data_IF_639774575010
#
_entry.id   IF_639774575010
#
_cell.length_a   1.000
_cell.length_b   1.000
_cell.length_c   1.000
_cell.angle_alpha   90.00
_cell.angle_beta   90.00
_cell.angle_gamma   90.00
#
_symmetry.space_group_name_H-M   'P 1'
#
loop_
_entity.id
_entity.type
_entity.pdbx_description
1 polymer ?
#
# COMPACT_ATOMS: atom_id res chain seq x y z
N UNK A 1 30.12 -4.19 -55.35
CA UNK A 1 30.18 -3.40 -54.20
C UNK A 1 28.71 -2.92 -53.73
N UNK A 2 27.83 -2.60 -54.86
CA UNK A 2 26.48 -1.64 -54.42
C UNK A 2 25.69 -2.80 -54.57
N UNK A 3 25.92 -3.83 -55.32
CA UNK A 3 24.96 -4.66 -55.25
C UNK A 3 25.00 -6.13 -53.92
N UNK A 4 26.34 -5.87 -53.26
CA UNK A 4 26.28 -6.47 -51.38
C UNK A 4 25.93 -5.94 -50.73
N UNK A 5 25.45 -4.38 -50.59
CA UNK A 5 25.49 -3.33 -49.48
C UNK A 5 24.05 -3.41 -49.68
N UNK A 6 23.32 -3.46 -50.88
CA UNK A 6 22.32 -3.55 -50.53
C UNK A 6 21.06 -4.73 -50.52
N UNK A 7 21.81 -5.99 -50.99
CA UNK A 7 21.32 -7.42 -50.23
C UNK A 7 21.43 -7.35 -49.02
N UNK A 8 22.94 -6.87 -48.39
CA UNK A 8 22.64 -7.03 -46.75
C UNK A 8 22.13 -6.21 -45.74
N UNK A 9 21.62 -5.17 -46.31
CA UNK A 9 20.44 -4.24 -46.03
C UNK A 9 18.84 -4.50 -46.30
N UNK A 10 18.86 -5.28 -47.42
CA UNK A 10 17.77 -6.06 -47.26
C UNK A 10 17.13 -7.27 -46.29
N UNK A 11 18.44 -7.90 -46.25
CA UNK A 11 18.13 -8.91 -45.24
C UNK A 11 18.66 -8.64 -43.60
N UNK A 12 18.62 -7.23 -43.78
CA UNK A 12 18.87 -6.82 -41.99
C UNK A 12 17.64 -6.35 -41.88
N UNK A 13 16.97 -5.48 -42.75
CA UNK A 13 15.33 -4.94 -43.04
C UNK A 13 13.96 -6.30 -42.43
N UNK A 14 14.83 -6.86 -43.39
CA UNK A 14 13.76 -8.26 -43.27
C UNK A 14 13.78 -8.85 -41.82
N UNK A 15 14.98 -9.00 -41.47
CA UNK A 15 15.42 -9.93 -40.10
C UNK A 15 14.78 -8.63 -38.88
N UNK A 16 14.68 -7.44 -39.03
CA UNK A 16 13.99 -6.32 -38.15
C UNK A 16 12.69 -6.38 -38.10
N UNK A 17 12.50 -6.60 -39.36
CA UNK A 17 10.80 -6.68 -39.22
C UNK A 17 9.97 -7.95 -39.09
N UNK A 18 10.55 -9.00 -38.54
CA UNK A 18 9.93 -10.45 -38.65
C UNK A 18 10.49 -10.80 -37.40
N UNK A 19 11.69 -10.67 -36.59
CA UNK A 19 12.19 -11.26 -35.16
C UNK A 19 11.90 -9.77 -34.49
N UNK A 20 12.39 -8.68 -34.65
CA UNK A 20 11.95 -7.82 -33.32
C UNK A 20 10.37 -7.58 -33.04
N UNK A 21 9.57 -7.74 -33.55
CA UNK A 21 8.32 -7.48 -32.91
C UNK A 21 8.01 -9.01 -32.42
N UNK A 22 8.40 -10.24 -32.85
CA UNK A 22 8.51 -10.97 -31.96
C UNK A 22 9.00 -10.85 -30.25
N UNK A 23 10.25 -11.02 -30.14
CA UNK A 23 10.81 -10.55 -29.49
C UNK A 23 10.39 -9.29 -28.49
N UNK A 24 9.79 -8.43 -28.94
CA UNK A 24 9.32 -7.07 -28.02
C UNK A 24 8.04 -7.62 -27.46
N UNK A 25 7.29 -8.06 -28.40
CA UNK A 25 6.00 -8.99 -28.34
C UNK A 25 5.62 -9.78 -26.65
N UNK A 26 7.13 -10.81 -26.80
CA UNK A 26 7.49 -11.71 -25.76
C UNK A 26 7.18 -10.73 -24.93
N UNK A 27 8.57 -10.27 -24.49
CA UNK A 27 8.56 -9.29 -23.48
C UNK A 27 8.19 -8.12 -22.87
N UNK A 28 6.89 -7.72 -23.68
CA UNK A 28 5.49 -7.09 -23.18
C UNK A 28 4.69 -7.99 -22.81
N UNK A 29 4.51 -8.78 -23.30
CA UNK A 29 3.29 -9.86 -22.14
C UNK A 29 4.37 -10.79 -21.24
N UNK A 30 5.12 -10.91 -21.18
CA UNK A 30 5.48 -11.12 -19.94
C UNK A 30 5.88 -10.23 -18.78
N UNK A 31 5.42 -8.64 -19.39
CA UNK A 31 5.77 -7.73 -18.17
C UNK A 31 4.26 -7.34 -18.16
N UNK A 32 3.54 -7.59 -18.97
CA UNK A 32 1.79 -7.24 -18.60
C UNK A 32 1.33 -8.65 -17.74
N UNK A 33 2.10 -10.04 -18.01
CA UNK A 33 1.65 -11.14 -17.06
C UNK A 33 1.63 -10.48 -15.54
N UNK A 34 3.48 -10.03 -15.13
CA UNK A 34 3.29 -9.59 -13.77
C UNK A 34 2.97 -8.55 -13.70
N UNK A 35 2.12 -7.25 -14.22
CA UNK A 35 1.84 -6.45 -13.53
C UNK A 35 -0.05 -6.72 -13.44
N UNK A 36 -0.19 -7.75 -14.63
CA UNK A 36 -1.24 -8.25 -13.92
C UNK A 36 -1.69 -9.09 -12.75
N UNK A 37 -0.88 -9.70 -12.72
CA UNK A 37 -0.50 -10.99 -11.06
C UNK A 37 -0.34 -9.76 -9.78
N UNK A 38 0.32 -9.16 -10.00
CA UNK A 38 0.69 -7.84 -9.52
C UNK A 38 -0.59 -6.80 -8.77
N UNK A 39 -1.54 -6.97 -10.02
CA UNK A 39 -2.69 -6.15 -9.66
C UNK A 39 -3.76 -6.96 -9.05
N UNK A 40 -3.92 -8.02 -9.61
CA UNK A 40 -4.95 -9.00 -9.30
C UNK A 40 -4.50 -9.38 -7.46
N UNK A 41 -3.74 -9.31 -6.85
CA UNK A 41 -2.84 -10.01 -5.47
C UNK A 41 -3.64 -8.60 -4.31
N UNK A 42 -4.06 -8.78 -3.58
CA UNK A 42 -4.56 -8.12 -2.99
C UNK A 42 -3.21 -7.63 -1.78
N UNK A 43 -2.09 -8.47 -1.66
CA UNK A 43 -1.45 -8.23 -0.96
C UNK A 43 -0.34 -7.20 -2.37
N UNK A 44 0.21 -6.64 -0.99
CA UNK A 44 1.86 -5.67 -1.07
C UNK A 44 2.93 -6.37 -1.29
N UNK A 45 3.20 -7.50 -2.12
CA UNK A 45 4.41 -8.14 -1.42
C UNK A 45 6.10 -7.21 -1.13
N UNK A 46 6.11 -6.39 -2.02
CA UNK A 46 7.62 -5.83 -1.38
C UNK A 46 7.13 -4.94 -0.45
N UNK A 47 5.91 -4.48 -0.09
CA UNK A 47 4.80 -3.56 0.67
C UNK A 47 5.14 -4.52 2.21
N UNK A 48 4.92 -5.61 2.53
CA UNK A 48 5.20 -7.06 3.35
C UNK A 48 6.34 -7.09 3.92
N UNK A 49 7.45 -7.06 2.83
CA UNK A 49 8.63 -7.36 3.36
C UNK A 49 9.27 -6.83 4.15
N UNK A 50 9.23 -5.13 3.18
CA UNK A 50 9.60 -3.64 3.84
C UNK A 50 9.30 -3.66 5.38
N UNK A 51 7.69 -4.21 5.34
CA UNK A 51 7.26 -3.90 7.05
C UNK A 51 7.72 -5.02 7.91
N UNK A 52 7.97 -6.25 7.34
CA UNK A 52 8.38 -7.36 8.17
C UNK A 52 9.80 -7.41 8.69
N UNK A 53 10.85 -6.40 7.81
CA UNK A 53 12.00 -6.42 8.05
C UNK A 53 12.03 -4.71 8.54
N UNK A 54 11.23 -3.62 9.02
CA UNK A 54 11.55 -2.44 9.71
C UNK A 54 10.63 -2.82 11.04
N UNK A 55 10.11 -3.56 10.97
CA UNK A 55 8.46 -3.70 12.22
C UNK A 55 9.60 -3.99 14.02
N UNK A 56 10.54 -5.19 13.82
CA UNK A 56 11.33 -5.12 14.98
C UNK A 56 12.04 -4.03 15.64
N UNK A 57 12.69 -3.04 14.71
CA UNK A 57 13.19 -2.08 14.68
C UNK A 57 12.13 -1.26 15.58
N UNK A 58 11.24 -1.01 14.99
CA UNK A 58 9.95 0.41 15.77
C UNK A 58 9.06 -0.78 17.20
N UNK A 59 9.66 -2.25 16.64
CA UNK A 59 8.87 -2.26 18.06
C UNK A 59 10.09 -2.16 19.36
N UNK A 60 11.57 -1.91 19.28
CA UNK A 60 13.01 -2.24 19.88
C UNK A 60 12.68 -0.72 20.50
N UNK A 61 12.45 0.18 19.43
CA UNK A 61 12.96 1.65 19.57
C UNK A 61 12.58 2.08 21.10
N UNK A 62 13.50 1.91 21.20
CA UNK A 62 13.71 2.95 22.95
C UNK A 62 13.56 4.41 22.93
N UNK A 63 13.56 5.21 22.13
CA UNK A 63 12.98 6.45 22.37
C UNK A 63 11.22 6.31 22.31
N UNK A 64 10.69 6.10 21.04
CA UNK A 64 9.28 5.58 21.47
C UNK A 64 8.84 4.46 22.78
N UNK A 65 9.52 3.68 23.03
CA UNK A 65 9.06 3.27 24.10
C UNK A 65 8.92 4.24 25.17
N UNK A 66 9.90 4.81 25.44
CA UNK A 66 10.21 6.29 26.47
C UNK A 66 9.08 6.93 26.35
N UNK A 67 8.63 7.59 25.32
CA UNK A 67 7.42 8.22 25.12
C UNK A 67 6.07 7.94 25.24
N UNK A 68 6.16 6.72 24.52
CA UNK A 68 4.57 6.13 25.10
C UNK A 68 4.28 5.54 26.64
N UNK A 69 5.87 5.39 27.40
CA UNK A 69 5.33 4.69 28.47
C UNK A 69 4.96 5.78 29.46
N UNK A 70 4.76 7.38 29.58
CA UNK A 70 4.49 7.83 30.02
C UNK A 70 2.76 7.99 30.41
N UNK A 71 2.23 8.07 32.07
CA UNK A 71 1.12 8.15 32.42
C UNK A 71 0.30 8.48 32.04
N UNK A 72 0.34 10.20 31.31
CA UNK A 72 -0.33 10.74 30.54
C UNK A 72 0.07 11.08 29.00
N UNK A 73 -0.05 11.01 27.97
CA UNK A 73 -0.20 11.44 26.67
C UNK A 73 -0.66 13.17 26.61
N UNK A 74 -0.05 14.25 26.31
CA UNK A 74 -0.94 15.55 25.63
C UNK A 74 -1.01 15.20 24.43
N UNK A 75 -2.01 16.37 23.35
CA UNK A 75 -2.04 16.33 22.24
C UNK A 75 -1.01 16.72 21.23
N UNK A 76 0.22 17.28 22.04
CA UNK A 76 1.54 17.50 21.43
C UNK A 76 2.75 16.51 22.04
N UNK A 77 2.43 15.37 22.77
CA UNK A 77 3.14 14.60 22.61
C UNK A 77 2.60 13.48 21.58
N UNK A 78 1.50 13.26 21.49
CA UNK A 78 1.15 12.50 20.44
C UNK A 78 1.55 13.18 18.91
N UNK A 79 1.06 14.29 18.46
CA UNK A 79 1.51 14.58 17.33
C UNK A 79 3.43 14.39 17.35
N UNK A 80 4.14 14.86 18.82
CA UNK A 80 5.40 13.97 18.02
C UNK A 80 5.96 12.58 18.25
N UNK A 81 4.82 11.86 18.61
CA UNK A 81 4.97 10.66 18.22
C UNK A 81 4.62 10.30 16.55
N UNK A 82 3.42 10.75 16.63
CA UNK A 82 3.41 10.35 14.77
C UNK A 82 4.10 11.19 13.86
N UNK A 83 4.72 12.41 14.32
CA UNK A 83 5.70 13.21 13.49
C UNK A 83 7.21 12.48 13.53
N UNK A 84 7.13 11.52 14.52
CA UNK A 84 8.50 10.61 14.65
C UNK A 84 8.83 9.39 14.12
N UNK A 85 7.40 8.79 13.78
CA UNK A 85 7.13 7.51 13.20
C UNK A 85 7.09 7.86 11.37
N UNK A 86 6.69 8.81 11.00
CA UNK A 86 6.74 9.19 9.83
C UNK A 86 7.95 9.76 9.53
N UNK A 87 9.25 10.41 10.09
CA UNK A 87 10.21 10.97 9.70
C UNK A 87 10.96 9.59 9.47
N UNK A 88 11.49 8.79 10.89
CA UNK A 88 12.31 8.17 11.04
C UNK A 88 11.89 6.38 10.22
N UNK A 89 10.68 5.73 10.11
CA UNK A 89 9.88 4.59 9.63
C UNK A 89 8.95 5.05 8.00
N UNK A 90 7.69 5.94 8.18
CA UNK A 90 7.38 5.75 6.89
C UNK A 90 7.48 7.00 6.59
N UNK A 91 8.62 7.18 5.68
CA UNK A 91 8.83 8.08 4.37
C UNK A 91 9.50 6.69 3.07
N UNK A 92 9.18 7.83 1.96
CA UNK A 92 9.85 7.30 0.41
C UNK A 92 8.65 6.15 0.27
N UNK A 93 8.80 5.18 0.63
CA UNK A 93 8.23 3.68 -0.38
C UNK A 93 6.54 3.80 0.52
N UNK A 94 6.34 4.30 1.76
CA UNK A 94 5.37 4.40 2.37
C UNK A 94 4.43 5.90 1.98
N UNK A 95 4.81 6.77 0.93
CA UNK A 95 4.37 7.48 0.65
C UNK A 95 3.10 7.58 -0.40
N UNK A 96 3.17 6.00 -0.53
CA UNK A 96 1.77 5.44 -1.82
C UNK A 96 1.26 5.20 -0.74
N UNK A 97 0.80 4.96 1.20
CA UNK A 97 0.10 4.89 1.84
C UNK A 97 -0.50 5.95 2.47
N UNK A 98 -1.73 6.07 2.67
CA UNK A 98 -2.61 6.59 3.73
C UNK A 98 -2.04 5.91 5.21
N UNK A 99 -1.46 6.73 6.01
CA UNK A 99 -1.08 6.49 7.46
C UNK A 99 -1.40 6.79 8.03
N UNK A 100 -2.42 6.20 9.41
CA UNK A 100 -3.32 6.54 10.37
C UNK A 100 -2.66 5.62 11.25
N UNK A 101 -2.31 6.93 12.24
CA UNK A 101 -1.80 6.63 13.93
C UNK A 101 -2.90 6.80 14.61
N UNK A 102 -2.93 5.75 15.52
CA UNK A 102 -3.72 5.65 16.94
C UNK A 102 -3.34 5.41 17.92
N UNK A 103 -3.37 6.19 18.77
CA UNK A 103 -2.31 5.94 20.70
C UNK A 103 -3.96 5.82 21.71
N UNK A 104 -4.09 5.16 22.24
CA UNK A 104 -5.21 4.88 23.05
C UNK A 104 -4.92 4.04 24.58
N UNK A 105 -5.17 4.45 25.60
CA UNK A 105 -5.02 3.40 26.72
C UNK A 105 -5.80 2.25 26.60
N UNK A 106 -5.47 1.15 27.57
CA UNK A 106 -6.40 0.01 27.49
C UNK A 106 -8.25 -0.11 27.59
N UNK A 107 -7.88 1.34 28.49
CA UNK A 107 -9.28 1.52 28.89
C UNK A 107 -10.17 2.78 28.10
N UNK A 108 -9.33 3.53 27.39
CA UNK A 108 -9.57 4.69 26.48
C UNK A 108 -10.75 4.28 25.63
N UNK A 109 -11.74 5.31 25.41
CA UNK A 109 -12.68 5.56 24.97
C UNK A 109 -12.59 5.80 23.20
N UNK A 110 -12.74 5.34 21.49
CA UNK A 110 -12.56 5.64 20.75
C UNK A 110 -14.24 6.15 20.19
N UNK A 111 -13.70 7.71 20.24
CA UNK A 111 -15.01 8.39 19.36
C UNK A 111 -14.80 8.47 17.46
N UNK A 112 -15.49 8.35 16.83
CA UNK A 112 -16.12 8.30 15.58
C UNK A 112 -16.58 9.55 15.47
N UNK A 113 -16.20 10.56 14.34
CA UNK A 113 -16.45 11.76 13.89
C UNK A 113 -17.51 11.30 13.34
N UNK A 114 -17.41 10.25 12.04
CA UNK A 114 -18.61 10.09 11.14
C UNK A 114 -19.99 9.35 11.86
N UNK A 115 -19.71 9.06 13.42
CA UNK A 115 -20.92 8.35 13.66
C UNK A 115 -21.38 8.84 14.94
N UNK A 116 -22.07 10.41 15.16
CA UNK A 116 -22.51 10.78 16.46
C UNK A 116 -23.21 10.04 17.55
N UNK A 117 -21.82 9.69 18.51
CA UNK A 117 -22.57 8.64 19.46
C UNK A 117 -21.97 7.79 19.30
N UNK A 118 -21.50 6.73 18.80
CA UNK A 118 -20.45 5.26 18.55
C UNK A 118 -19.48 5.71 19.34
N UNK A 119 -19.55 4.73 21.22
CA UNK A 119 -17.84 4.87 21.37
C UNK A 119 -18.00 3.49 21.28
N UNK A 120 -16.51 3.20 21.19
CA UNK A 120 -16.19 1.76 21.86
C UNK A 120 -14.64 1.71 22.26
N UNK A 121 -14.20 0.63 23.11
CA UNK A 121 -13.19 0.83 23.98
C UNK A 121 -11.87 0.62 22.62
N UNK A 122 -10.96 1.27 22.82
CA UNK A 122 -9.87 0.97 21.54
C UNK A 122 -9.27 -0.35 21.29
N UNK A 123 -8.92 -0.83 22.48
CA UNK A 123 -8.58 -2.01 22.02
C UNK A 123 -9.82 -3.33 21.58
N UNK A 124 -10.45 -2.98 22.15
CA UNK A 124 -11.67 -4.05 21.59
C UNK A 124 -12.00 -3.86 20.00
N UNK A 125 -11.81 -2.56 19.59
CA UNK A 125 -12.54 -2.38 18.63
C UNK A 125 -10.98 -2.68 17.90
N UNK A 126 -9.86 -2.77 18.07
CA UNK A 126 -8.71 -3.12 16.74
C UNK A 126 -8.69 -4.79 17.31
N UNK A 127 -8.89 -4.91 18.48
CA UNK A 127 -8.55 -6.40 18.10
C UNK A 127 -10.18 -7.36 17.61
N UNK A 128 -11.31 -6.76 17.27
CA UNK A 128 -12.39 -7.31 16.90
C UNK A 128 -11.87 -6.87 15.26
N UNK A 129 -11.17 -6.09 15.03
CA UNK A 129 -10.81 -5.82 13.43
C UNK A 129 -9.88 -7.03 13.37
N UNK A 130 -9.05 -7.12 13.96
CA UNK A 130 -8.36 -8.12 13.42
C UNK A 130 -8.70 -9.96 13.29
N UNK A 131 -9.71 -10.05 14.66
CA UNK A 131 -10.37 -11.36 14.48
C UNK A 131 -11.47 -11.19 13.39
N UNK A 132 -12.03 -10.27 13.20
CA UNK A 132 -12.87 -10.52 12.05
C UNK A 132 -12.25 -10.82 9.97
N UNK A 133 -11.38 -9.67 10.60
CA UNK A 133 -10.90 -9.23 8.80
C UNK A 133 -9.29 -10.01 8.71
N UNK A 134 -8.26 -10.34 9.73
CA UNK A 134 -6.72 -10.22 10.20
C UNK A 134 -6.49 -11.40 9.47
N UNK A 135 -5.62 -11.47 8.39
CA UNK A 135 -4.54 -12.66 8.42
C UNK A 135 -3.11 -11.74 8.56
N UNK A 136 -2.52 -12.83 9.63
CA UNK A 136 -1.30 -12.53 10.39
C UNK A 136 -0.35 -12.06 9.35
N UNK A 137 0.92 -11.42 9.09
CA UNK A 137 1.81 -11.43 8.54
C UNK A 137 3.23 -12.22 9.20
N UNK A 138 2.68 -13.15 9.22
CA UNK A 138 4.25 -13.90 10.05
C UNK A 138 3.89 -13.95 11.53
N UNK A 139 4.72 -14.71 12.47
CA UNK A 139 4.61 -14.18 13.76
C UNK A 139 4.80 -12.75 14.35
N UNK A 140 4.93 -11.94 13.85
CA UNK A 140 4.71 -10.39 14.19
C UNK A 140 3.58 -9.99 14.57
N UNK A 141 3.28 -8.63 15.41
CA UNK A 141 2.27 -7.78 15.47
C UNK A 141 1.20 -7.47 14.31
N UNK A 142 1.80 -7.62 13.30
CA UNK A 142 1.46 -7.35 11.85
C UNK A 142 0.29 -8.36 11.26
N UNK A 143 -0.70 -7.15 11.05
CA UNK A 143 -1.83 -8.04 9.91
C UNK A 143 -2.32 -7.53 8.51
N UNK A 144 -2.72 -8.68 7.85
CA UNK A 144 -2.97 -7.93 6.84
C UNK A 144 -4.48 -7.80 7.13
N UNK A 145 -5.44 -6.94 6.69
CA UNK A 145 -6.35 -6.75 6.64
C UNK A 145 -7.63 -6.57 5.29
N UNK A 146 -8.33 -7.72 5.15
CA UNK A 146 -9.64 -7.78 3.85
C UNK A 146 -10.72 -6.86 4.60
N UNK A 147 -10.62 -6.13 4.04
CA UNK A 147 -11.85 -5.22 3.77
C UNK A 147 -12.61 -5.16 2.70
N UNK A 148 -12.21 -6.17 1.89
CA UNK A 148 -13.06 -6.09 0.27
C UNK A 148 -12.81 -4.90 -0.33
N UNK A 149 -11.95 -4.10 -0.18
CA UNK A 149 -11.92 -2.71 -0.98
C UNK A 149 -10.91 -2.96 -2.17
N UNK A 150 -10.23 -4.39 -1.99
CA UNK A 150 -9.57 -4.69 -3.24
C UNK A 150 -7.94 -3.84 -2.91
N UNK A 151 -7.65 -2.91 -1.77
CA UNK A 151 -6.69 -2.09 -1.85
C UNK A 151 -5.60 -2.82 -0.19
N UNK A 152 -4.29 -3.13 -0.52
CA UNK A 152 -3.75 -3.61 0.53
C UNK A 152 -3.85 -2.46 1.63
N UNK A 153 -3.94 -3.18 3.11
CA UNK A 153 -4.51 -2.29 3.91
C UNK A 153 -3.58 -3.61 5.11
N UNK A 154 -2.56 -2.82 6.10
CA UNK A 154 -1.84 -3.59 6.89
C UNK A 154 -2.23 -2.66 8.21
N UNK A 155 -2.31 -3.41 9.07
CA UNK A 155 -2.69 -3.28 10.69
C UNK A 155 -1.15 -3.60 11.43
N UNK A 156 -0.43 -2.84 11.86
CA UNK A 156 0.49 -3.00 13.34
C UNK A 156 0.06 -2.51 14.53
N UNK A 157 0.40 -3.65 15.53
CA UNK A 157 -0.03 -3.38 17.07
C UNK A 157 1.47 -3.13 17.69
N UNK A 158 1.65 -2.10 18.40
CA UNK A 158 2.33 -2.58 19.08
C UNK A 158 2.25 -1.79 20.84
N UNK A 159 2.44 -2.70 22.08
CA UNK A 159 1.81 -2.63 23.49
C UNK A 159 2.80 -2.03 24.27
N UNK A 160 2.37 -0.81 24.81
CA UNK A 160 3.79 -0.18 25.85
C UNK A 160 3.24 -0.74 27.46
N UNK A 161 3.79 -1.19 28.41
CA UNK A 161 3.56 -0.97 29.90
C UNK A 161 3.76 0.45 30.26
N UNK A 162 3.10 1.14 30.93
CA UNK A 162 3.07 2.55 31.89
C UNK A 162 3.04 2.07 33.11
N UNK A 163 3.78 2.97 33.52
CA UNK A 163 4.31 2.91 35.32
C UNK A 163 3.29 2.87 36.14
N UNK A 164 2.11 3.11 35.97
CA UNK A 164 0.57 2.37 36.85
C UNK A 164 0.68 0.87 36.36
N UNK A 165 1.10 0.24 35.25
CA UNK A 165 0.82 -1.29 35.12
C UNK A 165 -0.50 -1.25 33.88
N UNK A 166 -0.62 0.02 33.45
CA UNK A 166 -1.56 -0.07 32.48
C UNK A 166 -1.00 -0.19 31.30
N UNK A 167 -1.61 -0.38 29.99
CA UNK A 167 -0.95 -0.10 28.89
C UNK A 167 -1.48 0.63 27.97
N UNK A 168 -0.33 1.14 27.28
CA UNK A 168 -0.73 2.34 26.13
C UNK A 168 -0.16 1.40 24.81
N UNK A 169 -1.41 1.50 24.03
CA UNK A 169 -1.47 0.88 22.22
C UNK A 169 -0.90 2.09 21.48
N UNK A 170 -0.19 1.65 20.31
CA UNK A 170 0.17 2.21 19.40
C UNK A 170 -0.16 1.44 17.88
N UNK A 171 -1.35 1.61 17.48
CA UNK A 171 -1.68 1.13 16.27
C UNK A 171 -1.47 1.57 15.12
N UNK A 172 -1.17 0.95 13.90
CA UNK A 172 -0.30 1.64 12.52
C UNK A 172 -1.37 1.53 11.74
N UNK A 173 -2.16 1.91 10.78
CA UNK A 173 -2.74 1.67 10.14
C UNK A 173 -2.17 2.25 8.64
N UNK A 174 -2.01 1.08 7.59
CA UNK A 174 -1.38 1.88 6.40
C UNK A 174 -2.31 1.31 5.49
N UNK A 175 -2.73 2.13 4.56
CA UNK A 175 -4.34 1.60 3.25
C UNK A 175 -3.32 2.35 2.08
N UNK A 176 -3.23 1.63 1.21
CA UNK A 176 -2.37 1.69 0.17
C UNK A 176 -3.40 2.80 -0.67
N UNK A 177 -2.53 3.72 -1.02
CA UNK A 177 -3.44 5.02 -2.06
C UNK A 177 -3.13 4.91 -3.22
N UNK A 178 -4.18 3.84 -3.83
CA UNK A 178 -4.52 3.55 -5.50
C UNK A 178 -4.41 5.19 -5.76
N UNK A 179 -3.56 5.66 -6.44
CA UNK A 179 -3.62 7.33 -7.02
C UNK A 179 -4.49 6.65 -8.21
N UNK A 180 -5.81 7.19 -8.40
CA UNK A 180 -6.62 7.47 -9.92
C UNK A 180 -5.80 8.81 -10.30
N UNK A 181 -4.96 8.36 -10.96
CA UNK A 181 -4.88 9.62 -12.29
C UNK A 181 -6.34 10.03 -12.78
N UNK A 182 -6.63 11.14 -12.52
CA UNK A 182 -8.34 11.38 -12.21
C UNK A 182 -7.54 12.70 -13.72
N UNK A 183 -7.77 12.02 -15.32
CA UNK A 183 -7.72 12.69 -16.16
C UNK A 183 -8.39 14.18 -15.95
N UNK A 184 -7.19 14.90 -16.07
CA UNK A 184 -7.74 16.57 -15.96
C UNK A 184 -7.00 17.14 -15.41
N UNK A 185 -5.73 16.74 -14.92
CA UNK A 185 -4.36 17.66 -14.45
C UNK A 185 -3.34 17.40 -15.42
N UNK A 186 -2.87 18.44 -15.98
CA UNK A 186 -2.02 18.47 -16.92
C UNK A 186 -0.53 17.62 -16.42
N UNK A 187 -0.09 16.84 -17.30
CA UNK A 187 1.32 15.81 -16.54
C UNK A 187 2.19 16.82 -16.44
N UNK A 188 2.53 18.04 -16.88
CA UNK A 188 3.38 18.73 -16.47
C UNK A 188 3.88 19.08 -14.72
N UNK A 189 2.56 19.24 -14.15
CA UNK A 189 2.45 19.34 -12.76
C UNK A 189 2.85 18.29 -11.70
N UNK A 190 2.59 17.24 -12.05
CA UNK A 190 3.36 15.72 -11.71
C UNK A 190 4.86 15.96 -11.73
N UNK A 191 4.82 15.77 -10.08
CA UNK A 191 6.73 15.62 -10.00
C UNK A 191 6.83 14.20 -10.27
N UNK A 192 7.52 13.57 -11.23
CA UNK A 192 8.09 12.78 -11.47
C UNK A 192 8.90 12.00 -11.03
N UNK A 193 9.55 12.93 -9.43
CA UNK A 193 10.00 12.06 -8.48
C UNK A 193 9.49 10.92 -7.70
N UNK A 194 7.71 11.47 -8.15
CA UNK A 194 7.34 10.31 -6.98
C UNK A 194 6.91 8.99 -8.07
N UNK A 195 6.72 9.29 -9.69
CA UNK A 195 5.96 8.33 -10.21
C UNK A 195 7.17 7.34 -10.57
N UNK A 196 7.57 6.18 -9.66
CA UNK A 196 8.83 5.47 -9.87
C UNK A 196 7.73 4.06 -9.60
N UNK A 197 6.66 4.23 -9.75
CA UNK A 197 6.12 2.47 -10.22
C UNK A 197 6.16 2.00 -12.03
N UNK A 198 7.17 1.50 -12.15
CA UNK A 198 7.86 1.51 -13.51
C UNK A 198 6.10 0.86 -14.19
N UNK A 199 5.22 1.02 -15.44
CA UNK A 199 4.43 0.09 -15.83
C UNK A 199 2.90 0.34 -15.48
N UNK A 200 2.30 0.42 -14.29
CA UNK A 200 1.36 0.43 -14.10
C UNK A 200 0.11 1.30 -14.49
N UNK A 201 0.81 2.71 -15.13
CA UNK A 201 0.21 3.49 -15.73
C UNK A 201 -0.42 3.60 -17.21
N UNK A 202 0.65 2.77 -18.05
CA UNK A 202 0.36 2.35 -19.64
C UNK A 202 -0.49 1.80 -19.70
N UNK A 203 -1.25 1.04 -18.80
CA UNK A 203 -2.18 0.10 -19.46
C UNK A 203 -3.92 0.21 -18.27
N UNK A 204 -5.02 0.48 -19.05
CA UNK A 204 -5.94 0.14 -18.60
C UNK A 204 -6.37 -0.57 -18.04
N UNK A 205 -6.91 -1.38 -16.61
CA UNK A 205 -7.07 -2.40 -16.09
C UNK A 205 -8.01 -2.22 -14.76
N UNK A 206 -8.60 -3.51 -14.51
CA UNK A 206 -9.85 -3.80 -13.67
C UNK A 206 -9.86 -4.92 -13.02
N UNK A 207 -10.24 -4.71 -11.78
CA UNK A 207 -10.50 -5.87 -10.74
C UNK A 207 -11.41 -5.87 -10.60
N UNK A 208 -12.16 -7.19 -10.45
CA UNK A 208 -13.35 -7.46 -10.36
C UNK A 208 -13.58 -8.88 -9.34
N UNK A 209 -14.24 -8.59 -8.59
CA UNK A 209 -14.79 -9.53 -7.46
C UNK A 209 -16.00 -9.83 -7.39
N UNK A 210 -16.14 -10.97 -7.68
CA UNK A 210 -17.49 -11.75 -7.69
C UNK A 210 -18.68 -10.99 -8.76
N UNK A 211 -17.71 -10.56 -9.83
CA UNK A 211 -17.99 -9.86 -11.42
C UNK A 211 -18.14 -8.48 -11.16
N UNK A 212 -18.39 -8.24 -9.98
CA UNK A 212 -18.18 -6.64 -9.41
C UNK A 212 -17.64 -5.92 -9.17
N UNK A 213 -17.12 -4.95 -10.54
CA UNK A 213 -15.86 -3.91 -10.42
C UNK A 213 -15.22 -3.46 -8.88
N UNK A 214 -14.13 -3.75 -8.32
CA UNK A 214 -14.10 -3.08 -7.17
C UNK A 214 -12.20 -2.11 -7.36
N UNK A 215 -11.63 -2.53 -8.86
CA UNK A 215 -10.93 -1.46 -8.89
C UNK A 215 -10.64 -0.90 -10.12
N UNK A 216 -10.47 0.14 -10.44
CA UNK A 216 -10.04 0.26 -11.86
C UNK A 216 -8.75 0.99 -11.83
N UNK A 217 -8.02 0.92 -13.10
CA UNK A 217 -6.88 2.15 -13.31
C UNK A 217 -6.86 2.41 -14.71
N UNK A 218 -6.58 3.91 -14.93
CA UNK A 218 -6.52 4.17 -16.33
C UNK A 218 -7.87 4.80 -16.67
N UNK A 219 -7.99 5.58 -17.99
CA UNK A 219 -9.05 6.09 -18.56
C UNK A 219 -10.63 5.32 -19.08
N UNK A 220 -10.05 4.24 -19.30
CA UNK A 220 -10.97 3.24 -19.90
C UNK A 220 -12.20 2.86 -18.88
N UNK A 221 -13.47 3.38 -19.40
CA UNK A 221 -14.59 2.98 -18.71
C UNK A 221 -15.20 1.42 -18.47
N UNK A 222 -14.98 0.82 -17.81
CA UNK A 222 -14.94 -0.65 -17.49
C UNK A 222 -16.60 -0.65 -17.30
N UNK A 223 -17.01 -1.83 -17.32
CA UNK A 223 -18.50 -1.91 -16.84
C UNK A 223 -17.99 -2.05 -15.54
N UNK A 224 -19.58 -1.89 -14.29
CA UNK A 224 -19.56 -2.24 -13.02
C UNK A 224 -19.84 -3.42 -13.01
N UNK A 225 -20.65 -4.16 -13.70
CA UNK A 225 -21.11 -5.56 -13.15
C UNK A 225 -20.64 -6.25 -14.44
N UNK A 226 -19.97 -7.86 -14.63
CA UNK A 226 -19.80 -8.63 -15.42
C UNK A 226 -20.94 -9.63 -16.07
N UNK A 227 -21.77 -9.80 -14.96
CA UNK A 227 -23.11 -10.17 -15.39
C UNK A 227 -23.91 -9.49 -16.41
N UNK A 228 -24.24 -8.20 -16.71
CA UNK A 228 -24.75 -6.87 -17.37
C UNK A 228 -23.98 -6.98 -18.78
#
# INVERSE_FOLDING_TARGET
LINITVTFALIAAVYSAYILPGLTWEKESEKLEVIAVNFSNQHDIYGEALLLDMWPDIENDTLLSDMMSREFLSPDDVNTIYSYLDINYFTGYWDNYDKIYTICADDSPLYFESDTGRVENCFEFFRSRVEQMGTPLNDSNLVFLDNNSGRPYYLGCIYHERVDGSRNGLFVELINLVRYTESGYPELLIDRRYDKQPGITDYPMARYINDSLVLQIGDHAFKNDLRT
#
